data_IF_199603699079
#
_entry.id   IF_199603699079
#
_cell.length_a   1.000
_cell.length_b   1.000
_cell.length_c   1.000
_cell.angle_alpha   90.00
_cell.angle_beta   90.00
_cell.angle_gamma   90.00
#
_symmetry.space_group_name_H-M   'P 1'
#
loop_
_entity.id
_entity.type
_entity.pdbx_description
1 polymer ?
#
# COMPACT_ATOMS: atom_id res chain seq x y z
N UNK A 1 15.17 6.68 1.90
CA UNK A 1 13.93 6.23 1.03
C UNK A 1 12.61 6.10 1.19
N UNK A 2 11.59 6.12 0.23
CA UNK A 2 10.42 6.34 0.38
C UNK A 2 9.77 5.50 -0.49
N UNK A 3 8.14 5.21 0.05
CA UNK A 3 7.80 4.18 -1.24
C UNK A 3 6.37 4.70 -1.33
N UNK A 4 6.10 4.65 -2.98
CA UNK A 4 5.09 5.34 -3.38
C UNK A 4 4.22 4.39 -3.67
N UNK A 5 2.99 4.09 -3.78
CA UNK A 5 1.56 3.02 -4.24
C UNK A 5 0.85 3.73 -5.70
N UNK A 6 0.81 2.84 -6.19
CA UNK A 6 0.27 3.74 -7.94
C UNK A 6 -0.58 2.51 -8.81
N UNK A 7 -2.23 2.88 -8.76
CA UNK A 7 -2.81 1.62 -9.00
C UNK A 7 -3.89 2.49 -9.10
N UNK A 8 -5.22 1.37 -9.56
CA UNK A 8 -6.43 1.71 -9.50
C UNK A 8 -6.84 2.25 -8.20
N UNK A 9 -7.62 2.79 -7.52
CA UNK A 9 -8.28 3.11 -6.57
C UNK A 9 -9.73 3.80 -6.43
N UNK A 10 -10.77 3.18 -5.45
CA UNK A 10 -12.15 3.57 -4.88
C UNK A 10 -11.58 4.30 -3.82
N UNK A 11 -11.23 4.75 -3.28
CA UNK A 11 -10.55 5.91 -1.99
C UNK A 11 -9.55 5.77 -2.08
N UNK A 12 -9.12 6.82 -1.79
CA UNK A 12 -7.33 7.58 -1.51
C UNK A 12 -7.02 6.75 -0.80
N UNK A 13 -6.99 6.01 0.04
CA UNK A 13 -5.94 4.91 0.62
C UNK A 13 -6.60 3.28 0.08
N UNK A 14 -7.63 2.92 -0.67
CA UNK A 14 -7.79 1.76 -0.67
C UNK A 14 -8.27 0.99 -2.44
N UNK A 15 -7.69 0.50 -3.18
CA UNK A 15 -7.18 -0.25 -4.31
C UNK A 15 -8.63 -0.54 -4.68
N UNK A 16 -9.10 -0.98 -5.92
CA UNK A 16 -9.63 -1.15 -6.70
C UNK A 16 -9.78 -2.64 -7.13
N UNK A 17 -10.36 -3.74 -6.85
CA UNK A 17 -10.19 -4.98 -7.64
C UNK A 17 -10.03 -5.13 -8.90
N UNK A 18 -9.04 -6.23 -9.48
CA UNK A 18 -8.97 -6.44 -10.50
C UNK A 18 -10.47 -6.87 -11.40
N UNK A 19 -10.63 -6.06 -12.13
CA UNK A 19 -12.55 -7.00 -12.85
C UNK A 19 -12.23 -7.99 -13.70
N UNK A 20 -13.02 -9.03 -13.55
CA UNK A 20 -13.40 -9.98 -14.42
C UNK A 20 -14.56 -10.55 -14.01
N UNK A 21 -14.88 -11.88 -14.47
CA UNK A 21 -16.51 -12.06 -14.78
C UNK A 21 -17.09 -12.62 -13.43
N UNK A 22 -15.95 -13.32 -13.07
CA UNK A 22 -16.57 -13.75 -11.08
C UNK A 22 -15.91 -13.18 -10.23
N UNK A 23 -15.47 -11.51 -10.41
CA UNK A 23 -14.59 -10.58 -9.47
C UNK A 23 -15.93 -10.31 -8.51
N UNK A 24 -15.23 -10.11 -7.30
CA UNK A 24 -16.21 -9.63 -6.08
C UNK A 24 -16.32 -8.55 -6.17
N UNK A 25 -17.69 -7.52 -5.63
CA UNK A 25 -18.00 -6.34 -5.45
C UNK A 25 -18.30 -5.82 -4.04
N UNK A 26 -18.32 -4.12 -3.99
CA UNK A 26 -18.51 -3.59 -2.50
C UNK A 26 -17.34 -4.36 -1.47
N UNK A 27 -16.44 -4.70 -2.07
CA UNK A 27 -14.67 -4.81 -1.29
C UNK A 27 -13.51 -3.94 -2.41
N UNK A 28 -12.95 -3.32 -1.33
CA UNK A 28 -11.57 -3.21 -1.81
C UNK A 28 -10.35 -3.34 -1.21
N UNK A 29 -8.90 -3.14 -1.31
CA UNK A 29 -7.97 -3.18 -0.43
C UNK A 29 -6.88 -2.36 0.01
N UNK A 30 -7.36 -2.19 1.50
CA UNK A 30 -6.73 -0.98 2.18
C UNK A 30 -4.93 -1.83 2.17
N UNK A 31 -4.18 -0.54 2.11
CA UNK A 31 -2.82 -0.48 2.50
C UNK A 31 -2.31 0.25 3.47
N UNK A 32 -1.55 -0.15 4.41
CA UNK A 32 -1.26 0.69 5.53
C UNK A 32 0.57 0.46 5.69
N UNK A 33 0.61 1.53 6.24
CA UNK A 33 2.09 1.01 6.76
C UNK A 33 2.52 0.23 7.90
N UNK A 34 3.30 -0.56 7.70
CA UNK A 34 3.47 -1.97 9.09
C UNK A 34 4.79 -0.77 9.77
N UNK A 35 5.05 -1.65 11.17
CA UNK A 35 5.87 -1.08 11.67
C UNK A 35 7.54 -1.28 11.28
N UNK A 36 7.94 -0.16 10.85
CA UNK A 36 9.23 -0.07 10.43
C UNK A 36 10.00 0.76 11.25
N UNK A 37 11.29 0.33 11.92
CA UNK A 37 11.90 0.82 13.03
C UNK A 37 12.96 1.94 12.51
N UNK A 38 12.66 3.68 13.36
CA UNK A 38 12.87 4.61 12.29
C UNK A 38 12.44 5.34 11.23
N UNK A 39 11.22 4.81 10.85
CA UNK A 39 10.42 5.65 9.66
C UNK A 39 9.63 6.60 10.45
N UNK A 40 9.53 7.71 9.48
CA UNK A 40 8.44 8.86 9.90
C UNK A 40 7.45 8.58 10.28
N UNK A 41 6.60 7.72 10.00
CA UNK A 41 5.00 7.45 10.19
C UNK A 41 5.04 6.55 11.36
N UNK A 42 3.83 6.39 11.79
CA UNK A 42 3.34 5.70 12.57
C UNK A 42 2.78 4.28 11.54
N UNK A 43 3.01 2.97 12.43
CA UNK A 43 2.10 2.11 12.37
C UNK A 43 0.74 1.38 11.69
N UNK A 44 0.20 1.22 11.08
CA UNK A 44 -1.40 1.61 11.10
C UNK A 44 -1.81 2.60 10.19
N UNK A 45 -0.86 3.48 10.02
CA UNK A 45 -0.92 5.07 8.99
C UNK A 45 -1.32 4.30 7.54
N UNK A 46 -2.66 5.03 7.14
CA UNK A 46 -2.80 4.64 5.83
C UNK A 46 -2.02 4.90 4.69
N UNK A 47 -1.71 4.10 3.96
CA UNK A 47 -1.12 4.49 2.56
C UNK A 47 -1.73 5.49 1.69
N UNK A 48 -1.78 6.47 1.49
CA UNK A 48 -2.21 7.02 -0.03
C UNK A 48 -1.62 6.79 -0.96
N UNK A 49 -2.74 6.25 -1.86
CA UNK A 49 -2.64 5.72 -3.22
C UNK A 49 -2.27 6.45 -4.34
N UNK A 50 -1.57 6.69 -5.43
CA UNK A 50 -1.49 7.70 -6.27
C UNK A 50 -0.71 9.21 -6.03
N UNK A 51 -0.61 9.17 -4.62
CA UNK A 51 0.73 10.10 -4.00
C UNK A 51 2.15 9.98 -4.37
N UNK A 52 2.83 11.01 -4.75
CA UNK A 52 4.07 10.93 -4.88
C UNK A 52 5.00 12.11 -4.73
N UNK A 53 4.37 13.33 -3.81
CA UNK A 53 4.82 14.71 -3.68
C UNK A 53 5.13 14.40 -2.42
N UNK A 54 4.49 13.81 -1.57
CA UNK A 54 4.39 13.50 0.19
C UNK A 54 4.48 12.74 0.69
N UNK A 55 5.78 11.82 0.38
CA UNK A 55 5.67 10.12 0.61
C UNK A 55 6.74 10.42 2.25
N UNK A 56 6.03 9.40 3.19
CA UNK A 56 7.12 10.07 4.82
C UNK A 56 8.63 8.70 4.44
N UNK A 57 9.34 9.36 5.27
CA UNK A 57 10.92 8.32 4.96
C UNK A 57 10.57 6.88 5.61
N UNK A 58 10.68 5.97 5.25
CA UNK A 58 10.37 4.62 5.79
C UNK A 58 11.77 4.18 6.35
N UNK A 59 13.05 4.52 5.88
CA UNK A 59 14.07 3.93 6.24
C UNK A 59 15.47 4.87 6.04
N UNK A 60 16.59 5.20 6.47
CA UNK A 60 17.58 5.90 6.36
C UNK A 60 18.89 4.98 5.86
N UNK A 61 19.13 4.56 4.36
CA UNK A 61 19.93 3.74 4.23
C UNK A 61 21.60 4.51 4.81
N UNK A 62 22.42 3.85 5.64
CA UNK A 62 23.17 4.40 5.98
C UNK A 62 24.43 3.06 5.28
N UNK A 63 25.82 3.76 5.33
CA UNK A 63 27.14 2.59 5.18
C UNK A 63 27.02 1.40 5.50
N UNK A 64 26.50 1.50 6.70
CA UNK A 64 26.36 0.34 7.87
C UNK A 64 25.26 -0.64 6.98
N UNK A 65 24.26 -0.27 6.41
CA UNK A 65 23.20 -1.10 5.53
C UNK A 65 23.41 -1.24 4.56
N UNK A 66 24.78 -0.74 3.50
CA UNK A 66 24.84 -1.16 2.11
C UNK A 66 25.39 -2.19 1.51
N UNK A 67 24.30 -2.72 0.58
CA UNK A 67 24.44 -4.47 0.42
C UNK A 67 23.63 -5.38 1.20
N UNK A 68 22.91 -4.99 2.02
CA UNK A 68 22.16 -5.76 2.82
C UNK A 68 20.95 -6.05 2.23
N UNK A 69 20.20 -7.00 2.29
CA UNK A 69 18.51 -6.82 1.90
C UNK A 69 17.45 -6.24 3.08
N UNK A 70 17.26 -5.48 2.90
CA UNK A 70 16.35 -4.70 3.80
C UNK A 70 14.87 -5.41 3.76
N UNK A 71 14.07 -5.13 4.75
CA UNK A 71 12.78 -5.21 4.69
C UNK A 71 11.97 -3.85 5.07
N UNK A 72 10.87 -3.59 4.50
CA UNK A 72 9.86 -2.75 4.55
C UNK A 72 8.45 -3.15 5.18
N UNK A 73 7.68 -3.13 6.11
CA UNK A 73 6.50 -4.13 6.33
C UNK A 73 5.56 -2.84 5.73
N UNK A 74 4.81 -3.51 5.41
CA UNK A 74 3.37 -2.85 5.09
C UNK A 74 2.00 -3.90 5.35
N UNK A 75 0.76 -3.28 5.39
CA UNK A 75 0.26 -4.52 5.70
C UNK A 75 -1.02 -4.21 4.75
N UNK A 76 -2.15 -5.62 4.18
CA UNK A 76 -3.14 -4.91 2.97
C UNK A 76 -3.99 -5.75 4.05
N UNK A 77 -5.40 -4.94 3.98
CA UNK A 77 -6.66 -5.69 4.66
C UNK A 77 -7.61 -5.49 3.90
N UNK A 78 -8.49 -6.26 3.51
CA UNK A 78 -9.80 -5.94 2.62
C UNK A 78 -10.91 -5.31 3.64
N UNK A 79 -11.12 -4.26 2.70
CA UNK A 79 -12.38 -3.43 3.56
C UNK A 79 -13.45 -3.32 2.56
N UNK A 80 -15.04 -2.68 3.20
CA UNK A 80 -15.98 -2.95 2.43
C UNK A 80 -15.95 -1.19 1.99
N UNK A 81 -16.29 -1.47 0.81
CA UNK A 81 -16.27 -0.02 0.13
C UNK A 81 -17.83 0.41 -0.52
N UNK A 82 -19.05 -0.62 -0.69
CA UNK A 82 -20.02 -0.29 -0.91
C UNK A 82 -21.21 -1.04 0.09
N UNK A 83 -22.52 -0.56 0.52
CA UNK A 83 -23.36 -0.88 1.22
C UNK A 83 -23.54 -2.33 0.85
N UNK A 84 -23.55 -3.24 0.00
CA UNK A 84 -23.19 -4.50 -0.52
C UNK A 84 -22.44 -5.20 -0.48
N UNK A 85 -21.76 -6.14 -0.39
CA UNK A 85 -20.58 -6.95 -0.37
C UNK A 85 -21.04 -8.42 -1.57
N UNK A 86 -20.48 -8.15 -2.93
CA UNK A 86 -21.23 -9.33 -3.65
C UNK A 86 -20.02 -10.09 -3.61
N UNK A 87 -20.48 -11.37 -3.26
CA UNK A 87 -19.30 -13.06 -3.62
C UNK A 87 -18.40 -12.76 -4.92
N UNK A 88 -17.32 -13.24 -4.58
CA UNK A 88 -16.16 -13.29 -5.86
C UNK A 88 -15.18 -13.89 -5.58
N UNK A 89 -14.17 -12.98 -7.15
CA UNK A 89 -12.53 -13.23 -6.38
C UNK A 89 -12.08 -11.71 -6.25
N UNK A 90 -11.19 -11.43 -5.04
CA UNK A 90 -10.48 -10.58 -4.64
C UNK A 90 -9.59 -10.00 -5.05
N UNK A 91 -8.98 -10.00 -6.46
CA UNK A 91 -7.38 -9.76 -6.79
C UNK A 91 -7.29 -8.29 -6.60
N UNK A 92 -6.29 -7.96 -6.61
CA UNK A 92 -5.80 -6.38 -6.83
C UNK A 92 -4.39 -6.15 -7.39
N UNK A 93 -4.44 -4.86 -8.01
CA UNK A 93 -3.29 -5.10 -8.76
C UNK A 93 -2.01 -3.82 -8.31
N UNK A 94 -1.29 -3.34 -7.89
CA UNK A 94 -0.59 -2.12 -7.57
C UNK A 94 0.79 -1.84 -7.77
N UNK A 95 1.41 -0.80 -8.73
CA UNK A 95 2.84 -0.81 -8.83
C UNK A 95 3.19 0.04 -7.58
N UNK A 96 4.51 -0.10 -6.85
CA UNK A 96 5.14 0.38 -6.06
C UNK A 96 6.55 1.02 -6.52
N UNK A 97 6.82 2.48 -6.29
CA UNK A 97 8.15 3.28 -6.76
C UNK A 97 8.67 3.60 -5.43
N UNK A 98 9.71 2.69 -5.66
CA UNK A 98 10.89 3.45 -4.18
C UNK A 98 12.11 4.40 -5.07
N UNK A 99 11.71 5.66 -3.91
CA UNK A 99 13.01 6.96 -4.12
C UNK A 99 14.35 6.44 -3.08
N UNK A 100 15.13 6.52 -3.41
CA UNK A 100 16.57 6.46 -2.74
C UNK A 100 16.58 7.93 -2.31
N UNK A 101 17.06 8.48 -0.93
CA UNK A 101 17.74 9.57 -0.53
C UNK A 101 18.92 9.92 -1.22
#
# INVERSE_FOLDING_TARGET
MRIGFFGVSVESDTLALSQASNSASGVGVKLTYGNNPGAAVPDGTSVKINEASNLPILKRVTGASAGTAEAINFNAQYVQTDATVGAGTANSMVTFALEYN
#
